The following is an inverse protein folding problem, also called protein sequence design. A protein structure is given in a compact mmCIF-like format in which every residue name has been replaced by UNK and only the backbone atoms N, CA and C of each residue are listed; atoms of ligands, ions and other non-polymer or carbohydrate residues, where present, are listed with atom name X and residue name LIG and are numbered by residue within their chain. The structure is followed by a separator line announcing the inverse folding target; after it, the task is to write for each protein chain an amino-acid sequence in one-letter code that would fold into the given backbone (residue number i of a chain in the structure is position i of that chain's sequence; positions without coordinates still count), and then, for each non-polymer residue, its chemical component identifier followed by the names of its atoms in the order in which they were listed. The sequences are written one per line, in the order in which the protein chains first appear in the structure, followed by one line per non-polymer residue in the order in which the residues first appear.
data_IF_142376671717
#
_entry.id   IF_142376671717
#
_cell.length_a   1.000
_cell.length_b   1.000
_cell.length_c   1.000
_cell.angle_alpha   90.00
_cell.angle_beta   90.00
_cell.angle_gamma   90.00
#
_symmetry.space_group_name_H-M   'P 1'
#
loop_
_entity.id
_entity.type
_entity.pdbx_description
1 polymer ?
#
# COMPACT_ATOMS: atom_id res chain seq x y z
N UNK A 1 13.82 -58.10 14.88
CA UNK A 1 12.43 -57.17 14.40
C UNK A 1 12.73 -55.77 15.56
N UNK A 2 13.01 -54.57 14.64
CA UNK A 2 13.48 -53.15 14.96
C UNK A 2 13.21 -52.26 14.56
N UNK A 3 13.78 -52.26 12.96
CA UNK A 3 13.84 -51.34 12.19
C UNK A 3 13.14 -50.80 11.31
N UNK A 4 11.09 -51.63 10.83
CA UNK A 4 10.73 -51.52 10.67
C UNK A 4 9.84 -50.32 11.30
N UNK A 5 9.56 -50.14 12.38
CA UNK A 5 9.04 -49.07 13.45
C UNK A 5 9.51 -47.67 13.69
N UNK A 6 10.74 -47.35 13.26
CA UNK A 6 11.14 -46.00 13.75
C UNK A 6 11.21 -45.24 12.07
N UNK A 7 11.28 -45.87 10.97
CA UNK A 7 10.52 -45.33 9.36
C UNK A 7 9.36 -45.35 9.40
N UNK A 8 8.37 -45.96 10.38
CA UNK A 8 7.00 -45.22 10.53
C UNK A 8 6.53 -44.23 11.00
N UNK A 9 7.59 -44.46 12.07
CA UNK A 9 7.52 -42.94 13.38
C UNK A 9 7.91 -41.78 12.28
N UNK A 10 8.43 -41.69 11.70
CA UNK A 10 9.48 -40.75 11.02
C UNK A 10 8.52 -40.25 10.15
N UNK A 11 7.97 -41.37 9.06
CA UNK A 11 6.88 -41.01 8.09
C UNK A 11 5.51 -40.22 8.71
N UNK A 12 5.17 -40.76 9.78
CA UNK A 12 4.36 -40.23 10.30
C UNK A 12 4.51 -38.64 11.17
N UNK A 13 5.71 -37.99 11.16
CA UNK A 13 6.39 -37.12 11.80
C UNK A 13 6.37 -35.83 10.39
N UNK A 14 6.08 -36.77 9.19
CA UNK A 14 6.00 -35.68 7.78
C UNK A 14 5.32 -35.31 7.47
N UNK A 15 3.72 -35.83 8.08
CA UNK A 15 2.51 -35.10 7.57
C UNK A 15 2.22 -34.03 8.70
N UNK A 16 2.95 -33.38 9.79
CA UNK A 16 2.11 -32.73 10.46
C UNK A 16 3.00 -31.49 10.69
N UNK A 17 3.12 -30.53 9.15
CA UNK A 17 3.19 -29.29 8.95
C UNK A 17 1.85 -28.77 9.40
N UNK A 18 2.52 -27.99 10.57
CA UNK A 18 1.24 -27.66 11.21
C UNK A 18 0.73 -26.46 10.53
N UNK A 19 -0.86 -26.90 10.30
CA UNK A 19 -1.52 -25.67 9.24
C UNK A 19 -1.28 -24.54 9.92
N UNK A 20 -0.11 -23.69 9.32
CA UNK A 20 -0.61 -22.09 9.98
C UNK A 20 -1.45 -21.67 10.18
N UNK A 21 -2.17 -21.72 11.24
CA UNK A 21 -3.49 -21.18 11.93
C UNK A 21 -3.62 -19.83 11.11
N UNK A 22 -4.55 -19.37 10.14
CA UNK A 22 -4.87 -17.92 9.90
C UNK A 22 -4.96 -17.10 10.99
N UNK A 23 -4.27 -15.88 10.35
CA UNK A 23 -4.76 -14.59 11.63
C UNK A 23 -6.21 -14.37 11.48
N UNK A 24 -6.42 -14.31 13.09
CA UNK A 24 -7.55 -14.16 13.39
C UNK A 24 -7.67 -12.35 14.02
N UNK A 25 -8.91 -11.60 13.46
CA UNK A 25 -9.07 -10.76 13.63
C UNK A 25 -10.14 -9.91 14.31
N UNK A 26 -10.64 -9.08 15.44
CA UNK A 26 -11.95 -8.48 15.42
C UNK A 26 -11.91 -7.70 13.97
N UNK A 27 -13.19 -7.64 13.53
CA UNK A 27 -13.94 -7.07 12.59
C UNK A 27 -15.40 -6.52 13.21
N UNK A 28 -15.07 -5.16 13.85
CA UNK A 28 -16.02 -4.13 14.42
C UNK A 28 -16.65 -2.88 12.60
N UNK A 29 -18.14 -3.09 12.84
CA UNK A 29 -18.50 -1.98 12.23
C UNK A 29 -18.53 -1.02 12.56
N UNK A 30 -19.26 0.50 12.04
CA UNK A 30 -19.29 1.64 12.38
C UNK A 30 -20.52 1.39 13.36
N UNK A 31 -21.76 0.68 13.78
CA UNK A 31 -22.86 0.34 14.23
C UNK A 31 -22.18 -0.69 15.62
N UNK A 32 -20.75 -0.76 16.10
CA UNK A 32 -20.42 -1.32 17.04
C UNK A 32 -20.75 -2.67 16.98
N UNK A 33 -20.90 -3.28 16.14
CA UNK A 33 -21.49 -4.49 15.80
C UNK A 33 -19.82 -5.65 15.58
N UNK A 34 -19.36 -6.33 16.66
CA UNK A 34 -18.05 -7.00 16.20
C UNK A 34 -18.44 -8.06 16.29
N UNK A 35 -17.55 -9.22 15.23
CA UNK A 35 -17.49 -10.45 15.17
C UNK A 35 -15.77 -10.91 15.34
N UNK A 36 -15.75 -12.13 15.23
CA UNK A 36 -14.31 -12.50 15.24
C UNK A 36 -13.92 -12.82 13.56
N UNK A 37 -13.28 -12.63 13.02
CA UNK A 37 -13.00 -12.94 11.41
C UNK A 37 -11.66 -13.27 11.21
N UNK A 38 -11.05 -14.73 10.22
CA UNK A 38 -10.42 -15.47 9.96
C UNK A 38 -9.80 -14.45 8.84
N UNK A 39 -8.54 -14.64 8.75
CA UNK A 39 -8.13 -13.43 7.76
C UNK A 39 -7.85 -14.39 6.52
N UNK A 40 -8.08 -13.96 5.10
CA UNK A 40 -7.83 -13.88 4.06
C UNK A 40 -6.14 -14.41 3.84
N UNK A 41 -6.01 -15.26 2.89
CA UNK A 41 -4.39 -15.51 2.87
C UNK A 41 -4.03 -14.17 2.08
N UNK A 42 -2.45 -13.99 2.66
CA UNK A 42 -2.16 -12.40 2.46
C UNK A 42 -2.58 -10.93 2.95
N UNK A 43 -3.20 -11.51 4.33
CA UNK A 43 -3.84 -10.28 5.42
C UNK A 43 -2.70 -10.86 6.38
N UNK A 44 -1.77 -10.39 7.04
CA UNK A 44 -0.86 -11.23 8.05
C UNK A 44 -1.03 -10.04 9.20
N UNK A 45 -2.10 -8.93 9.26
CA UNK A 45 -2.38 -7.62 10.36
C UNK A 45 -4.05 -7.62 10.41
N UNK A 46 -3.61 -7.11 11.70
CA UNK A 46 -5.28 -6.54 11.95
C UNK A 46 -5.00 -4.95 12.13
N UNK A 47 -6.15 -4.50 11.54
CA UNK A 47 -6.16 -3.16 11.53
C UNK A 47 -7.75 -2.09 13.09
N UNK A 48 -7.15 -1.07 13.00
CA UNK A 48 -8.07 -0.40 13.85
C UNK A 48 -8.21 0.65 13.26
N UNK A 49 -8.69 1.34 12.94
CA UNK A 49 -9.00 2.83 12.18
C UNK A 49 -9.72 3.63 12.76
N UNK A 50 -9.18 4.55 14.18
CA UNK A 50 -9.94 5.61 14.48
C UNK A 50 -10.24 6.42 13.88
N UNK A 51 -11.89 7.27 13.42
CA UNK A 51 -12.35 8.78 13.21
C UNK A 51 -12.71 9.33 14.10
N UNK A 52 -12.14 10.74 14.92
CA UNK A 52 -12.07 11.34 15.58
C UNK A 52 -13.28 12.67 15.01
N UNK A 53 -13.65 13.11 15.28
CA UNK A 53 -14.04 14.78 15.49
C UNK A 53 -14.62 15.71 16.44
N UNK A 54 -13.88 16.61 16.27
CA UNK A 54 -14.40 17.76 17.45
C UNK A 54 -14.18 18.75 16.96
N UNK A 55 -15.81 19.44 17.25
CA UNK A 55 -16.40 20.62 17.67
C UNK A 55 -16.86 21.32 18.61
N UNK A 56 -16.53 22.42 19.07
CA UNK A 56 -17.15 23.33 20.17
C UNK A 56 -17.34 22.55 21.60
N UNK A 57 -15.94 21.77 22.02
CA UNK A 57 -16.53 21.11 22.76
C UNK A 57 -16.97 19.29 22.79
N UNK A 58 -17.68 19.18 22.22
CA UNK A 58 -17.86 18.16 21.44
C UNK A 58 -16.74 16.89 20.98
N UNK A 59 -16.87 16.31 20.97
CA UNK A 59 -16.18 14.67 20.45
C UNK A 59 -16.68 13.44 20.13
N UNK A 60 -16.99 13.32 18.65
CA UNK A 60 -17.18 12.12 18.20
C UNK A 60 -16.08 11.07 17.71
N UNK A 61 -16.05 9.77 18.32
CA UNK A 61 -15.31 8.63 17.89
C UNK A 61 -16.27 7.78 17.49
N UNK A 62 -15.18 7.51 16.23
CA UNK A 62 -15.81 5.94 15.09
C UNK A 62 -14.50 4.86 15.16
N UNK A 63 -14.91 4.17 15.07
CA UNK A 63 -13.79 2.70 15.41
C UNK A 63 -14.07 1.64 14.72
N UNK A 64 -13.26 1.04 13.75
CA UNK A 64 -13.30 0.45 12.83
C UNK A 64 -12.96 -0.33 12.69
N UNK A 65 -12.69 -1.70 12.81
CA UNK A 65 -11.78 -2.82 13.12
C UNK A 65 -11.55 -4.16 11.97
N UNK A 66 -10.43 -4.75 11.63
CA UNK A 66 -10.40 -5.94 10.76
C UNK A 66 -9.59 -6.64 10.48
N UNK A 67 -9.09 -7.28 9.31
CA UNK A 67 -8.00 -7.98 8.79
C UNK A 67 -7.17 -6.79 7.56
N UNK A 68 -6.21 -6.83 7.52
CA UNK A 68 -5.11 -6.03 6.24
C UNK A 68 -3.75 -6.70 6.32
N UNK A 69 -3.74 -6.18 4.83
CA UNK A 69 -2.22 -6.75 4.28
C UNK A 69 -1.60 -6.49 5.15
N UNK A 70 -0.11 -7.06 4.66
CA UNK A 70 0.76 -6.78 5.01
C UNK A 70 1.50 -5.58 4.70
N UNK A 71 1.54 -4.99 3.74
CA UNK A 71 2.06 -3.65 3.77
C UNK A 71 1.21 -2.69 4.21
N UNK A 72 0.52 -2.80 5.04
CA UNK A 72 -0.16 -1.57 5.59
C UNK A 72 0.55 -1.20 6.68
N UNK A 73 0.90 0.11 7.27
CA UNK A 73 1.40 0.66 7.90
C UNK A 73 0.43 1.96 9.00
N UNK A 74 1.17 2.34 10.17
CA UNK A 74 0.85 2.72 11.35
C UNK A 74 0.61 4.60 10.55
N UNK A 75 -0.25 5.08 10.77
CA UNK A 75 -0.45 6.44 10.18
C UNK A 75 -1.78 7.41 10.87
N UNK A 76 -1.21 8.78 10.23
CA UNK A 76 -2.08 9.56 11.18
C UNK A 76 -2.26 10.70 10.52
N UNK A 77 -3.72 11.33 10.47
CA UNK A 77 -3.84 12.46 9.78
C UNK A 77 -4.95 13.51 10.63
N UNK A 78 -4.21 15.09 10.49
CA UNK A 78 -5.67 15.67 11.49
C UNK A 78 -6.01 17.20 10.31
N UNK A 79 -6.87 17.45 9.94
CA UNK A 79 -6.88 18.46 9.84
C UNK A 79 -8.09 19.10 10.10
N UNK A 80 -8.36 20.68 9.90
CA UNK A 80 -9.52 21.49 9.96
C UNK A 80 -10.05 21.49 8.67
N UNK A 81 -11.69 21.61 9.35
CA UNK A 81 -12.80 22.02 8.23
C UNK A 81 -13.36 22.99 9.12
N UNK A 82 -13.74 23.91 8.28
CA UNK A 82 -14.96 24.98 9.46
C UNK A 82 -14.13 24.96 11.08
N UNK A 83 -15.33 24.62 11.69
CA UNK A 83 -14.91 24.97 13.22
C UNK A 83 -14.05 23.80 13.59
N UNK A 84 -14.46 22.44 12.50
CA UNK A 84 -14.03 21.03 13.58
C UNK A 84 -12.40 20.71 13.13
N UNK A 85 -12.12 20.11 14.02
CA UNK A 85 -10.82 19.05 13.44
C UNK A 85 -11.22 17.65 13.07
N UNK A 86 -10.38 17.42 12.36
CA UNK A 86 -11.20 15.39 11.75
C UNK A 86 -9.67 15.31 12.01
N UNK A 87 -9.57 13.84 12.76
CA UNK A 87 -8.56 13.56 12.94
C UNK A 87 -8.31 11.70 12.89
N UNK A 88 -7.81 11.25 11.79
CA UNK A 88 -8.06 9.68 10.95
C UNK A 88 -6.34 9.06 11.80
N UNK A 89 -6.98 7.77 12.42
CA UNK A 89 -5.70 7.25 12.99
C UNK A 89 -5.99 5.98 12.10
N UNK A 90 -4.56 5.28 11.63
CA UNK A 90 -4.90 3.99 11.53
C UNK A 90 -3.98 2.66 12.44
N UNK A 91 -3.86 1.90 13.13
CA UNK A 91 -3.16 1.25 13.77
C UNK A 91 -3.32 -0.44 13.10
N UNK A 92 -1.83 -0.36 13.11
CA UNK A 92 -1.87 -1.93 12.41
C UNK A 92 -0.67 -3.19 14.15
N UNK A 93 -1.44 -3.96 13.98
CA UNK A 93 -0.77 -5.04 14.58
C UNK A 93 -0.75 -6.53 13.86
N UNK A 94 0.20 -7.66 14.41
CA UNK A 94 0.35 -8.68 13.61
C UNK A 94 0.11 -10.12 14.44
N UNK A 95 -0.76 -9.94 15.67
CA UNK A 95 -1.09 -10.98 16.23
C UNK A 95 -2.38 -11.62 16.47
N UNK A 96 -2.86 -12.61 16.89
CA UNK A 96 -4.31 -12.89 16.90
C UNK A 96 -5.27 -12.04 17.72
N UNK A 97 -6.06 -11.45 17.63
CA UNK A 97 -7.49 -10.56 17.76
C UNK A 97 -6.19 -9.46 19.20
N UNK A 98 -5.21 -9.21 17.98
CA UNK A 98 -4.18 -7.99 18.49
C UNK A 98 -5.60 -6.69 19.19
N UNK A 99 -6.41 -6.09 17.68
CA UNK A 99 -7.13 -5.29 17.27
C UNK A 99 -8.39 -5.45 18.44
N UNK A 100 -8.39 -5.77 19.78
CA UNK A 100 -10.12 -6.13 19.88
C UNK A 100 -9.88 -4.80 20.89
N UNK A 101 -11.40 -3.91 20.49
CA UNK A 101 -11.66 -3.05 21.76
C UNK A 101 -11.52 -3.23 23.10
N UNK A 102 -11.02 -1.99 23.71
CA UNK A 102 -10.56 -2.06 25.21
C UNK A 102 -11.86 -1.54 25.41
N UNK A 103 -12.97 -2.07 26.22
CA UNK A 103 -13.84 -1.61 26.56
C UNK A 103 -13.40 -0.93 28.39
N UNK A 104 -12.76 0.72 28.22
CA UNK A 104 -12.47 1.29 29.40
C UNK A 104 -11.32 2.02 28.93
N UNK A 105 -10.82 1.74 27.97
CA UNK A 105 -9.98 3.03 27.49
C UNK A 105 -10.97 3.92 26.35
N UNK A 106 -10.90 4.75 27.23
CA UNK A 106 -10.91 6.60 26.84
C UNK A 106 -9.49 6.56 26.13
N UNK A 107 -9.83 6.78 24.79
CA UNK A 107 -8.70 7.46 23.96
C UNK A 107 -8.35 8.83 24.39
N UNK A 108 -7.24 8.81 25.28
CA UNK A 108 -6.69 9.88 25.85
C UNK A 108 -6.13 10.31 25.20
N UNK A 109 -6.14 11.19 23.93
CA UNK A 109 -5.45 12.38 23.18
C UNK A 109 -4.44 12.58 24.41
N UNK A 110 -3.21 12.64 24.60
CA UNK A 110 -2.82 13.70 25.48
C UNK A 110 -3.04 14.89 24.94
N UNK A 111 -3.98 15.34 26.24
CA UNK A 111 -4.31 17.01 26.56
C UNK A 111 -3.02 17.56 27.13
N UNK A 112 -2.01 17.32 26.41
CA UNK A 112 -0.37 17.65 26.30
C UNK A 112 -0.33 18.94 25.85
N UNK A 113 -0.25 20.10 27.10
CA UNK A 113 0.06 21.17 26.49
C UNK A 113 1.33 21.55 26.14
N UNK A 114 1.76 20.23 25.69
CA UNK A 114 3.33 20.32 24.82
C UNK A 114 2.65 20.94 23.30
N UNK A 115 3.23 21.98 23.01
CA UNK A 115 3.15 22.57 21.42
C UNK A 115 4.37 22.40 20.68
N UNK A 116 3.93 20.55 20.20
CA UNK A 116 4.71 20.67 19.17
C UNK A 116 4.51 21.16 18.04
N UNK A 117 4.61 20.71 16.31
CA UNK A 117 4.89 21.68 15.05
C UNK A 117 3.85 22.06 14.97
N UNK A 118 3.80 23.61 14.62
CA UNK A 118 2.36 23.90 13.82
C UNK A 118 2.11 24.18 12.59
N UNK A 119 1.31 23.79 11.97
CA UNK A 119 1.11 23.32 10.67
C UNK A 119 -0.09 24.28 10.06
N UNK A 120 0.03 24.74 8.90
CA UNK A 120 -1.25 25.18 7.79
C UNK A 120 -2.20 23.45 8.26
N UNK A 121 -3.56 24.27 7.79
CA UNK A 121 -4.60 22.87 7.63
C UNK A 121 -5.93 23.89 6.87
N UNK A 122 -6.28 22.65 6.28
CA UNK A 122 -7.19 23.26 5.18
C UNK A 122 -8.11 21.88 4.57
N UNK A 123 -9.43 22.30 4.49
CA UNK A 123 -9.72 21.34 3.43
C UNK A 123 -10.41 21.53 1.96
N UNK A 124 -10.75 20.68 1.23
CA UNK A 124 -11.34 21.55 0.07
C UNK A 124 -13.04 21.07 0.51
N UNK A 125 -13.51 20.36 1.36
CA UNK A 125 -15.37 19.82 1.58
C UNK A 125 -15.73 21.22 2.09
N UNK A 126 -14.91 22.20 2.53
CA UNK A 126 -15.34 23.53 3.16
C UNK A 126 -14.92 24.53 1.91
N UNK A 127 -14.06 24.00 0.95
CA UNK A 127 -13.14 24.73 0.11
C UNK A 127 -12.29 26.24 0.82
N UNK A 128 -11.72 25.32 2.05
CA UNK A 128 -10.74 26.61 2.51
C UNK A 128 -9.64 26.54 2.05
N UNK A 129 -9.07 25.40 1.62
CA UNK A 129 -7.72 24.66 0.63
C UNK A 129 -8.25 25.85 -0.15
N UNK A 130 -8.80 25.95 -1.18
CA UNK A 130 -8.75 26.47 -2.63
C UNK A 130 -9.03 27.92 -2.30
N UNK A 131 -9.59 28.83 -1.61
CA UNK A 131 -9.93 30.27 -1.02
C UNK A 131 -8.64 30.81 -0.22
N UNK A 132 -7.75 29.83 -0.13
CA UNK A 132 -6.54 30.70 0.70
C UNK A 132 -7.23 31.16 2.37
N UNK A 133 -8.27 29.88 3.10
CA UNK A 133 -8.28 30.11 4.36
C UNK A 133 -7.70 29.15 5.16
N UNK A 134 -6.56 29.30 5.22
CA UNK A 134 -5.50 28.31 5.70
C UNK A 134 -5.95 28.48 7.05
N UNK A 135 -5.68 27.70 7.89
CA UNK A 135 -6.20 28.20 9.63
C UNK A 135 -4.71 27.05 10.10
N UNK A 136 -4.48 27.96 11.24
CA UNK A 136 -3.19 26.79 11.81
C UNK A 136 -3.72 25.80 13.08
N UNK A 137 -2.90 24.49 12.86
CA UNK A 137 -2.72 23.51 13.78
C UNK A 137 -2.02 23.21 14.94
N UNK A 138 -2.13 22.83 15.20
CA UNK A 138 -0.47 22.59 16.18
C UNK A 138 -1.25 20.47 16.33
N UNK A 139 -0.11 20.27 15.83
CA UNK A 139 -0.16 18.56 16.10
C UNK A 139 0.06 18.08 17.29
N UNK A 140 -0.05 16.60 17.50
CA UNK A 140 -0.38 16.57 18.87
C UNK A 140 0.40 15.25 19.00
N UNK A 141 1.47 14.76 17.89
CA UNK A 141 2.37 13.90 18.42
C UNK A 141 3.73 14.27 17.95
N UNK A 142 4.28 14.59 18.49
CA UNK A 142 6.35 15.24 17.74
C UNK A 142 6.70 14.16 17.04
N UNK A 143 5.72 12.87 16.47
CA UNK A 143 6.95 12.26 15.28
C UNK A 143 5.33 12.75 14.35
N UNK A 144 4.43 13.49 14.31
CA UNK A 144 3.49 14.23 13.39
C UNK A 144 4.66 15.34 12.68
N UNK A 145 4.48 15.09 11.21
CA UNK A 145 4.94 16.28 10.33
C UNK A 145 3.67 17.12 9.93
N UNK A 146 4.14 18.41 9.20
CA UNK A 146 3.28 18.98 8.32
C UNK A 146 2.61 18.10 6.66
N UNK A 147 1.95 18.28 6.75
CA UNK A 147 1.38 16.96 5.34
C UNK A 147 0.33 18.52 4.57
N UNK A 148 0.93 17.85 2.99
CA UNK A 148 -0.14 18.55 2.49
C UNK A 148 -0.40 17.44 1.08
N UNK A 149 -2.33 17.29 1.21
CA UNK A 149 -2.25 15.69 0.33
C UNK A 149 -3.06 16.40 -0.71
N UNK A 150 -3.14 15.85 -2.00
CA UNK A 150 -3.65 15.78 -3.14
C UNK A 150 -4.27 14.96 -3.74
N UNK A 151 -5.30 14.84 -4.10
CA UNK A 151 -6.02 13.43 -4.84
C UNK A 151 -6.88 14.08 -5.43
N UNK A 152 -6.82 14.64 -7.34
CA UNK A 152 -7.77 14.61 -8.24
C UNK A 152 -7.39 13.24 -9.03
N UNK A 153 -9.08 12.65 -8.91
CA UNK A 153 -9.71 11.65 -9.58
C UNK A 153 -10.91 12.76 -10.18
N UNK A 154 -11.16 12.14 -12.05
CA UNK A 154 -12.18 12.41 -12.68
C UNK A 154 -13.74 12.40 -12.22
N UNK A 155 -14.14 11.39 -10.66
CA UNK A 155 -15.32 11.50 -10.49
C UNK A 155 -15.90 11.28 -9.16
N UNK A 156 -14.83 11.20 -7.85
CA UNK A 156 -14.94 10.75 -6.85
C UNK A 156 -15.04 11.71 -5.54
N UNK A 157 -16.19 11.64 -4.40
CA UNK A 157 -16.49 13.03 -3.88
C UNK A 157 -15.31 12.80 -2.29
N UNK A 158 -13.75 12.60 -2.79
CA UNK A 158 -12.74 12.91 -1.78
C UNK A 158 -12.67 14.18 -2.00
N UNK A 159 -12.07 14.39 -0.10
CA UNK A 159 -11.14 15.51 -0.09
C UNK A 159 -10.33 15.63 -1.26
N UNK A 160 -9.88 16.58 -2.54
CA UNK A 160 -8.96 17.31 -3.50
C UNK A 160 -7.55 17.64 -3.05
N UNK A 161 -7.31 18.45 -1.83
CA UNK A 161 -6.78 18.97 -1.20
C UNK A 161 -6.86 18.74 0.06
N UNK A 162 -5.57 18.50 1.05
CA UNK A 162 -6.06 18.74 2.20
C UNK A 162 -4.34 18.85 2.83
N UNK A 163 -4.70 19.83 4.28
CA UNK A 163 -3.31 20.17 5.01
C UNK A 163 -3.52 19.73 6.78
N UNK A 164 -1.94 19.78 7.13
CA UNK A 164 -2.86 19.66 8.16
C UNK A 164 -1.45 18.90 8.97
N UNK A 165 -1.62 18.01 9.98
CA UNK A 165 -0.25 17.23 10.83
C UNK A 165 -0.84 15.73 10.21
N UNK A 166 0.33 14.99 10.62
CA UNK A 166 0.24 13.70 10.86
C UNK A 166 1.55 12.88 10.33
N UNK A 167 1.50 11.87 10.31
CA UNK A 167 2.66 10.41 9.57
C UNK A 167 1.86 9.74 8.70
N UNK A 168 2.00 9.96 7.31
CA UNK A 168 1.83 9.30 5.97
C UNK A 168 2.26 8.62 5.84
N UNK A 169 2.45 6.95 5.05
CA UNK A 169 3.53 6.20 4.65
C UNK A 169 4.17 7.45 3.42
N UNK A 170 5.45 7.29 2.97
CA UNK A 170 6.56 7.76 1.91
C UNK A 170 6.55 9.60 2.85
N UNK A 171 6.45 9.90 4.06
CA UNK A 171 7.05 10.23 4.63
C UNK A 171 8.59 10.26 4.87
N UNK A 172 9.71 10.88 5.20
CA UNK A 172 9.98 12.46 4.62
C UNK A 172 9.94 12.09 3.14
N UNK A 173 8.37 12.88 2.64
CA UNK A 173 8.27 13.28 1.44
C UNK A 173 9.55 13.90 0.64
N UNK A 174 8.84 15.22 -0.64
CA UNK A 174 7.59 14.36 -1.36
C UNK A 174 7.39 12.99 -1.97
N UNK A 175 6.48 12.79 -2.48
CA UNK A 175 5.90 11.88 -3.06
C UNK A 175 4.71 11.70 -3.89
N UNK A 176 4.51 10.98 -4.99
CA UNK A 176 3.62 10.69 -5.80
C UNK A 176 3.43 10.26 -6.86
N UNK A 177 2.17 10.53 -7.80
CA UNK A 177 1.86 9.84 -8.78
C UNK A 177 1.15 10.81 -9.67
N UNK A 178 1.28 10.37 -11.25
CA UNK A 178 0.14 11.20 -12.32
C UNK A 178 0.34 10.15 -13.42
N UNK A 179 -0.58 10.67 -13.62
CA UNK A 179 -1.15 10.35 -15.37
C UNK A 179 -1.91 11.48 -15.95
N UNK A 180 -2.38 10.85 -16.95
CA UNK A 180 -3.52 11.91 -17.68
C UNK A 180 -4.48 12.29 -17.33
N UNK A 181 -5.30 11.52 -16.61
CA UNK A 181 -6.57 11.56 -15.38
C UNK A 181 -6.50 11.80 -14.22
N UNK A 182 -5.26 11.42 -13.55
CA UNK A 182 -5.04 11.13 -12.13
C UNK A 182 -3.57 12.11 -11.61
N UNK A 183 -3.98 12.66 -10.52
CA UNK A 183 -2.56 13.21 -9.62
C UNK A 183 -3.02 12.51 -8.08
N UNK A 184 -1.90 11.93 -7.86
CA UNK A 184 -1.86 11.45 -6.11
C UNK A 184 -0.52 12.28 -6.14
N UNK A 185 -0.50 13.18 -4.80
CA UNK A 185 0.60 13.67 -4.42
C UNK A 185 0.36 14.03 -2.95
N UNK A 186 1.50 13.96 -1.99
CA UNK A 186 2.11 13.95 -0.42
C UNK A 186 3.09 14.70 -0.84
N UNK A 187 3.22 15.65 -0.05
CA UNK A 187 4.57 16.28 0.53
C UNK A 187 4.26 16.21 2.43
N UNK A 188 5.65 16.43 2.89
CA UNK A 188 5.86 16.58 3.97
C UNK A 188 6.98 17.06 4.53
N UNK A 189 6.79 17.97 5.67
CA UNK A 189 8.10 18.57 6.34
C UNK A 189 7.94 19.08 7.82
N UNK A 190 8.79 19.01 8.31
CA UNK A 190 9.15 19.07 9.93
C UNK A 190 9.19 20.27 10.84
N UNK A 191 9.27 21.84 9.63
CA UNK A 191 9.76 22.38 10.33
C UNK A 191 8.20 23.90 10.25
N UNK A 192 8.18 24.48 10.91
CA UNK A 192 6.85 25.52 11.32
C UNK A 192 6.29 26.04 10.41
N UNK A 193 4.66 25.45 9.88
CA UNK A 193 4.11 26.31 8.33
C UNK A 193 4.55 26.16 7.63
N UNK A 194 5.47 25.17 7.07
CA UNK A 194 6.19 24.63 6.03
C UNK A 194 5.16 24.08 5.26
N UNK A 195 3.93 23.68 5.40
CA UNK A 195 3.08 23.36 4.31
C UNK A 195 2.57 24.26 3.37
N UNK A 196 3.10 25.94 4.22
CA UNK A 196 1.64 26.95 3.49
C UNK A 196 2.36 27.57 2.33
N UNK A 197 1.27 27.53 1.27
CA UNK A 197 1.74 28.18 0.09
C UNK A 197 0.16 27.90 -1.19
N UNK A 198 -0.02 28.65 -1.94
CA UNK A 198 -0.83 28.12 -3.03
C UNK A 198 -1.29 26.61 -3.13
N UNK A 199 -2.20 26.03 -3.73
CA UNK A 199 -2.98 24.80 -3.80
C UNK A 199 -1.63 24.18 -4.63
N UNK A 200 -1.85 22.70 -4.61
CA UNK A 200 -0.86 22.52 -5.62
C UNK A 200 -1.60 21.89 -6.65
N UNK A 201 -1.27 22.51 -8.14
CA UNK A 201 -1.81 21.72 -8.76
C UNK A 201 -0.49 20.90 -10.31
N UNK A 202 -0.92 19.88 -10.45
CA UNK A 202 0.10 19.38 -11.47
C UNK A 202 0.64 19.87 -12.58
N UNK A 203 -0.20 21.12 -13.01
CA UNK A 203 0.73 22.18 -14.02
C UNK A 203 2.06 22.84 -13.12
N UNK A 204 1.69 23.18 -11.86
CA UNK A 204 2.88 23.95 -10.87
C UNK A 204 4.11 23.30 -10.72
N UNK A 205 3.84 22.04 -10.77
CA UNK A 205 5.29 20.98 -11.00
C UNK A 205 5.80 21.67 -12.75
N UNK A 206 7.47 21.72 -11.83
CA UNK A 206 7.83 21.54 -13.27
C UNK A 206 8.28 20.00 -13.93
N UNK A 207 8.52 20.23 -15.63
CA UNK A 207 8.77 19.32 -16.16
C UNK A 207 10.05 18.63 -16.10
N UNK A 208 9.96 17.37 -15.83
CA UNK A 208 11.54 16.64 -15.29
C UNK A 208 12.30 15.92 -16.44
N UNK A 209 12.03 15.90 -17.59
CA UNK A 209 12.00 15.77 -18.74
C UNK A 209 12.25 14.42 -19.35
N UNK A 210 11.62 13.45 -18.24
CA UNK A 210 10.53 12.28 -18.68
C UNK A 210 9.37 11.95 -19.25
N UNK A 211 9.52 11.26 -20.54
CA UNK A 211 8.11 10.77 -20.84
C UNK A 211 7.76 9.45 -20.32
N UNK A 212 6.39 9.06 -19.91
CA UNK A 212 5.88 7.62 -19.87
C UNK A 212 4.74 7.54 -20.34
N UNK A 213 4.29 6.61 -20.82
CA UNK A 213 2.47 5.68 -21.51
C UNK A 213 2.15 6.30 -20.02
N UNK A 214 0.84 6.63 -20.35
CA UNK A 214 -0.43 6.84 -19.64
C UNK A 214 -1.69 6.27 -20.08
N UNK A 215 -2.07 5.49 -18.81
CA UNK A 215 -3.37 5.18 -19.29
C UNK A 215 -4.20 4.08 -17.77
N UNK A 216 -5.31 4.02 -17.93
CA UNK A 216 -6.16 3.85 -16.92
C UNK A 216 -7.67 3.15 -17.08
N UNK A 217 -7.53 2.00 -16.58
CA UNK A 217 -8.72 0.73 -17.12
C UNK A 217 -7.69 -0.21 -17.21
N UNK A 218 -9.05 -1.07 -18.00
CA UNK A 218 -8.23 -2.52 -18.46
C UNK A 218 -8.10 -2.12 -19.56
N UNK A 219 -7.39 -3.77 -19.88
CA UNK A 219 -6.52 -3.68 -21.11
C UNK A 219 -7.16 -3.32 -22.43
N UNK A 220 -8.48 -3.86 -22.39
CA UNK A 220 -9.73 -3.41 -23.76
C UNK A 220 -10.32 -1.93 -24.05
N UNK A 221 -10.11 -1.60 -22.76
CA UNK A 221 -10.84 -0.24 -22.46
C UNK A 221 -10.14 0.44 -21.54
N UNK A 222 -9.44 1.15 -21.49
CA UNK A 222 -8.74 2.62 -20.94
C UNK A 222 -7.15 2.22 -21.01
N UNK A 223 -6.70 0.88 -21.31
CA UNK A 223 -5.16 0.32 -21.53
C UNK A 223 -4.95 -0.15 -23.07
N UNK A 224 -5.80 0.17 -23.80
CA UNK A 224 -5.83 -0.36 -25.17
C UNK A 224 -4.51 -0.09 -25.39
N UNK A 225 -4.31 0.01 -26.64
CA UNK A 225 -3.13 0.84 -27.82
C UNK A 225 -3.42 1.82 -28.16
N UNK A 226 -4.75 2.12 -28.69
CA UNK A 226 -5.27 3.67 -28.64
C UNK A 226 -5.28 4.33 -27.70
N UNK A 227 -5.56 3.94 -26.38
CA UNK A 227 -5.25 4.63 -25.31
C UNK A 227 -4.68 4.77 -24.81
N UNK A 228 -3.91 4.59 -24.63
CA UNK A 228 -2.06 4.56 -24.62
C UNK A 228 -1.08 5.71 -25.07
N UNK A 229 -0.78 6.89 -24.49
CA UNK A 229 -0.01 7.51 -25.24
C UNK A 229 1.01 8.34 -24.04
N UNK A 230 1.80 9.09 -24.49
CA UNK A 230 3.34 9.52 -23.60
C UNK A 230 2.36 10.70 -23.06
N UNK A 231 2.76 11.09 -21.58
CA UNK A 231 2.79 11.80 -20.96
C UNK A 231 3.84 12.50 -20.73
N UNK A 232 4.23 13.99 -20.50
CA UNK A 232 5.38 14.23 -19.93
C UNK A 232 5.10 14.30 -18.58
N UNK A 233 6.66 13.99 -17.73
CA UNK A 233 6.78 13.86 -16.17
C UNK A 233 6.90 14.92 -15.49
N UNK A 234 6.78 15.25 -14.03
CA UNK A 234 6.68 16.80 -13.84
C UNK A 234 7.07 16.18 -12.29
N UNK A 235 7.73 17.31 -11.49
CA UNK A 235 8.48 17.46 -10.37
C UNK A 235 9.27 16.15 -9.90
N UNK A 236 8.97 15.36 -8.75
CA UNK A 236 9.81 14.12 -8.14
C UNK A 236 9.01 13.10 -8.94
N UNK A 237 8.03 12.91 -9.89
CA UNK A 237 7.66 11.83 -10.30
C UNK A 237 8.44 11.44 -11.64
N UNK A 238 9.23 10.87 -11.29
CA UNK A 238 10.50 10.51 -12.06
C UNK A 238 10.77 8.58 -12.65
N UNK A 239 10.10 8.26 -12.48
CA UNK A 239 10.09 6.98 -12.76
C UNK A 239 8.51 6.75 -13.51
N UNK A 240 8.62 5.93 -14.64
CA UNK A 240 7.55 5.33 -15.69
C UNK A 240 7.16 4.27 -14.81
N UNK A 241 6.23 4.28 -14.24
CA UNK A 241 5.11 3.40 -13.47
C UNK A 241 4.13 2.29 -14.24
N UNK A 242 4.26 1.24 -13.86
CA UNK A 242 2.99 0.24 -14.58
C UNK A 242 2.90 -0.68 -13.13
N UNK A 243 1.37 -0.34 -13.25
CA UNK A 243 0.51 -1.33 -11.98
C UNK A 243 -0.65 -2.28 -12.76
N UNK A 244 -0.73 -3.67 -12.51
CA UNK A 244 -1.84 -3.93 -12.35
C UNK A 244 -2.53 -5.12 -10.99
N UNK A 245 -3.80 -4.91 -10.92
CA UNK A 245 -4.34 -5.92 -10.18
C UNK A 245 -5.62 -6.19 -10.20
N UNK A 246 -6.68 -6.11 -9.37
CA UNK A 246 -7.94 -6.15 -9.33
C UNK A 246 -8.89 -5.16 -8.37
N UNK A 247 -9.93 -4.44 -8.94
CA UNK A 247 -10.72 -3.68 -8.27
C UNK A 247 -11.97 -4.59 -7.66
N UNK A 248 -11.74 -5.02 -6.54
CA UNK A 248 -12.85 -5.65 -6.01
C UNK A 248 -13.50 -7.32 -6.62
N UNK A 249 -14.04 -7.71 -6.08
CA UNK A 249 -14.44 -8.91 -6.29
C UNK A 249 -15.48 -8.55 -7.50
N UNK A 250 -14.99 -9.80 -8.16
CA UNK A 250 -15.54 -9.99 -9.62
C UNK A 250 -15.22 -9.37 -11.03
N UNK A 251 -14.71 -8.11 -10.50
CA UNK A 251 -14.00 -7.11 -12.40
C UNK A 251 -12.84 -7.90 -13.19
N UNK A 252 -12.65 -7.55 -14.14
CA UNK A 252 -11.36 -7.55 -15.19
C UNK A 252 -10.15 -7.36 -14.24
N UNK A 253 -8.93 -7.73 -14.98
CA UNK A 253 -7.72 -6.91 -14.59
C UNK A 253 -7.46 -5.53 -14.96
N UNK A 254 -7.31 -4.74 -13.48
CA UNK A 254 -7.22 -3.32 -14.24
C UNK A 254 -5.46 -2.91 -13.87
N UNK A 255 -5.58 -2.08 -14.74
CA UNK A 255 -4.18 -1.52 -15.17
C UNK A 255 -3.98 -0.45 -15.21
N UNK A 256 -3.20 0.46 -14.85
CA UNK A 256 -2.61 2.10 -14.67
C UNK A 256 -1.26 2.71 -14.93
N UNK A 257 -0.98 3.05 -15.92
CA UNK A 257 0.46 3.37 -15.80
C UNK A 257 0.94 5.22 -16.36
N UNK A 258 1.60 5.73 -15.53
CA UNK A 258 1.41 7.02 -15.35
C UNK A 258 3.34 7.22 -15.14
N UNK A 259 3.63 8.51 -14.56
CA UNK A 259 4.86 9.05 -14.06
C UNK A 259 5.09 8.65 -12.29
N UNK A 260 6.03 7.93 -11.68
CA UNK A 260 5.44 8.14 -10.39
C UNK A 260 7.29 8.39 -10.04
N UNK A 261 6.99 8.83 -8.52
CA UNK A 261 7.69 8.77 -7.40
C UNK A 261 8.86 7.60 -7.18
N UNK A 262 9.83 7.47 -6.58
CA UNK A 262 10.68 6.12 -6.63
C UNK A 262 9.35 5.53 -5.22
N UNK A 263 9.40 6.46 -4.58
CA UNK A 263 8.49 5.74 -3.23
C UNK A 263 7.26 4.96 -3.41
N UNK A 264 6.77 5.64 -4.48
CA UNK A 264 5.50 4.86 -4.98
C UNK A 264 5.57 3.65 -5.83
N UNK A 265 6.55 2.92 -6.37
CA UNK A 265 6.82 1.84 -6.86
C UNK A 265 6.95 0.71 -5.66
N UNK A 266 6.40 1.27 -4.34
CA UNK A 266 6.49 -0.05 -3.24
C UNK A 266 5.15 -0.55 -3.16
N UNK A 267 4.19 -0.60 -3.83
CA UNK A 267 2.77 -1.17 -4.25
C UNK A 267 1.82 -0.76 -3.24
N UNK A 268 2.13 -0.34 -2.05
CA UNK A 268 1.10 0.10 -1.20
C UNK A 268 0.89 1.30 -1.65
N UNK A 269 1.22 2.25 -2.28
CA UNK A 269 0.31 3.66 -2.26
C UNK A 269 -0.30 3.08 -3.46
N UNK A 270 -0.01 2.68 -4.55
CA UNK A 270 -1.01 2.57 -5.88
C UNK A 270 -1.96 1.27 -5.21
N UNK A 271 -1.61 0.27 -4.51
CA UNK A 271 -2.92 -0.82 -4.22
C UNK A 271 -3.99 0.66 -3.48
N UNK A 272 -3.27 1.54 -2.56
CA UNK A 272 -4.32 2.40 -1.73
C UNK A 272 -5.19 2.93 -2.72
N UNK A 273 -4.47 4.07 -3.61
CA UNK A 273 -4.84 4.52 -4.52
C UNK A 273 -6.07 4.36 -5.19
N UNK A 274 -5.78 3.25 -5.93
CA UNK A 274 -6.21 2.66 -7.05
C UNK A 274 -7.42 1.44 -6.28
N UNK A 275 -7.44 1.26 -5.24
CA UNK A 275 -7.84 0.40 -4.59
C UNK A 275 -7.44 -0.95 -4.76
N UNK A 276 -7.05 -1.36 -5.53
CA UNK A 276 -6.46 -2.82 -6.22
C UNK A 276 -5.90 -3.60 -5.15
N UNK A 277 -6.29 -4.64 -5.64
CA UNK A 277 -5.82 -5.93 -4.71
C UNK A 277 -4.89 -7.18 -5.51
N UNK A 278 -3.35 -7.41 -4.84
CA UNK A 278 -2.91 -7.97 -5.39
C UNK A 278 -2.38 -7.43 -6.51
N UNK A 279 -1.64 -5.79 -6.53
CA UNK A 279 -0.81 -4.88 -6.99
C UNK A 279 0.35 -5.48 -7.34
N UNK A 280 0.60 -5.87 -8.39
CA UNK A 280 1.97 -6.13 -9.15
C UNK A 280 2.28 -4.89 -9.78
N UNK A 281 3.15 -4.00 -9.23
CA UNK A 281 4.24 -2.56 -9.34
C UNK A 281 5.42 -3.04 -10.18
N UNK A 282 5.47 -2.42 -11.08
CA UNK A 282 6.91 -2.52 -11.92
C UNK A 282 7.06 -1.08 -12.46
N UNK A 283 8.30 -0.26 -11.99
CA UNK A 283 9.16 0.79 -12.23
C UNK A 283 10.21 0.32 -13.02
N UNK A 284 10.12 1.80 -14.29
CA UNK A 284 11.32 1.68 -14.84
C UNK A 284 12.23 2.80 -15.03
N UNK A 285 13.67 3.67 -15.62
CA UNK A 285 14.22 4.69 -15.75
C UNK A 285 14.11 5.07 -17.14
N UNK A 286 13.50 5.75 -18.26
CA UNK A 286 13.96 6.13 -19.39
C UNK A 286 12.85 6.83 -19.80
N UNK A 287 12.74 7.16 -21.35
CA UNK A 287 11.62 7.62 -21.72
C UNK A 287 10.70 6.64 -22.30
N UNK A 288 9.59 6.55 -22.10
CA UNK A 288 8.42 5.21 -22.58
C UNK A 288 8.93 3.89 -21.87
N UNK A 289 9.56 3.86 -21.42
CA UNK A 289 9.81 2.42 -20.73
C UNK A 289 8.87 1.71 -20.59
N UNK A 290 7.80 2.03 -19.55
CA UNK A 290 6.66 1.44 -19.53
C UNK A 290 5.81 1.09 -20.64
N UNK A 291 6.12 0.79 -22.25
CA UNK A 291 5.60 0.88 -23.39
C UNK A 291 4.37 -0.91 -22.96
N UNK A 292 3.55 -0.75 -23.49
CA UNK A 292 2.56 -2.11 -23.50
C UNK A 292 3.00 -2.89 -24.12
N UNK A 293 3.71 -3.13 -25.38
CA UNK A 293 4.19 -3.27 -26.28
C UNK A 293 5.47 -4.40 -26.02
N UNK A 294 6.79 -4.06 -24.83
CA UNK A 294 7.24 -4.72 -23.84
C UNK A 294 6.80 -5.92 -23.33
N UNK A 295 6.09 -5.58 -22.79
CA UNK A 295 5.08 -6.84 -22.18
C UNK A 295 4.75 -7.96 -22.88
N UNK A 296 4.44 -8.15 -23.86
CA UNK A 296 4.37 -9.11 -25.10
C UNK A 296 5.70 -9.91 -24.93
N UNK A 297 6.94 -9.58 -25.68
CA UNK A 297 7.78 -9.79 -25.54
C UNK A 297 8.31 -10.27 -24.30
N UNK A 298 8.18 -10.10 -22.83
CA UNK A 298 8.62 -10.77 -21.67
C UNK A 298 7.81 -12.04 -21.75
N UNK A 299 6.85 -11.77 -22.19
CA UNK A 299 6.08 -12.82 -21.91
C UNK A 299 6.04 -14.18 -22.54
N UNK A 300 6.82 -13.54 -24.12
CA UNK A 300 7.31 -14.94 -24.93
C UNK A 300 8.77 -15.16 -24.76
N UNK A 301 9.27 -14.99 -24.26
CA UNK A 301 10.88 -14.96 -23.97
C UNK A 301 10.68 -15.74 -22.62
N UNK A 302 10.26 -16.69 -21.80
CA UNK A 302 10.01 -16.96 -20.47
C UNK A 302 9.54 -18.82 -20.58
N UNK A 303 9.88 -19.39 -21.59
CA UNK A 303 10.31 -20.75 -21.32
C UNK A 303 11.83 -21.46 -21.43
N UNK A 304 12.66 -21.69 -21.10
CA UNK A 304 13.80 -22.44 -20.67
C UNK A 304 13.25 -23.46 -21.84
N UNK A 305 13.83 -23.40 -23.06
CA UNK A 305 14.02 -24.74 -23.65
C UNK A 305 14.61 -25.82 -22.61
N UNK A 306 14.34 -27.05 -22.25
CA UNK A 306 15.35 -27.89 -21.83
C UNK A 306 16.20 -28.11 -22.63
N UNK A 307 18.13 -27.42 -22.49
CA UNK A 307 19.33 -27.93 -22.92
C UNK A 307 19.52 -29.04 -22.40
N UNK A 308 19.99 -29.82 -23.56
CA UNK A 308 20.81 -31.39 -23.24
C UNK A 308 21.07 -31.38 -22.31
N UNK A 309 21.05 -32.20 -21.29
CA UNK A 309 21.69 -32.49 -20.23
C UNK A 309 23.20 -33.05 -20.60
N UNK A 310 23.90 -32.08 -19.82
CA UNK A 310 25.78 -32.10 -19.98
C UNK A 310 25.84 -33.40 -18.97
N UNK A 311 25.81 -34.79 -18.93
CA UNK A 311 25.77 -35.59 -17.56
C UNK A 311 27.95 -35.23 -17.43
N UNK A 312 27.82 -34.43 -16.53
CA UNK A 312 29.09 -34.40 -15.62
C UNK A 312 29.57 -36.09 -14.81
N UNK A 313 30.07 -36.84 -15.73
CA UNK A 313 31.09 -38.06 -15.54
C UNK A 313 31.99 -37.44 -14.37
N UNK A 314 31.96 -38.00 -13.16
CA UNK A 314 32.91 -37.83 -12.08
C UNK A 314 33.16 -39.43 -11.52
N UNK A 315 33.81 -40.02 -12.31
CA UNK A 315 33.52 -41.49 -11.89
C UNK A 315 35.02 -41.58 -10.83
N UNK A 316 34.44 -42.54 -9.59
CA UNK A 316 35.14 -43.80 -9.17
C UNK A 316 36.50 -43.64 -8.42
N UNK A 317 36.18 -44.28 -7.08
CA UNK A 317 37.11 -45.34 -6.61
C UNK A 317 36.79 -45.57 -5.26
N UNK A 318 35.77 -46.73 -5.29
CA UNK A 318 36.54 -47.98 -4.78
C UNK A 318 36.38 -48.74 -3.59
N UNK A 319 35.73 -49.94 -3.15
CA UNK A 319 36.35 -51.30 -2.60
C UNK A 319 34.93 -51.91 -2.48
N UNK A 320 34.71 -52.60 -3.23
CA UNK A 320 35.40 -54.74 -3.69
C UNK A 320 34.46 -55.41 -2.88
N UNK A 321 33.64 -56.71 -3.10
CA UNK A 321 33.67 -57.73 -3.46
C UNK A 321 33.45 -58.46 -1.77
N UNK A 322 32.40 -59.04 -1.72
CA UNK A 322 32.83 -60.88 -1.97
C UNK A 322 30.64 -61.22 -1.88
N UNK A 323 29.97 -61.82 -2.80
CA UNK A 323 30.25 -63.01 -3.54
C UNK A 323 29.45 -64.16 -2.95
N UNK A 324 28.02 -64.81 -3.75
CA UNK A 324 27.44 -65.80 -3.31
C UNK A 324 25.53 -65.46 -2.92
N UNK A 325 24.38 -65.93 -3.66
CA UNK A 325 24.21 -67.06 -4.65
C UNK A 325 23.05 -66.68 -4.44
N UNK A 326 22.46 -66.81 -5.58
CA UNK A 326 20.98 -67.85 -6.17
C UNK A 326 19.74 -68.14 -5.15
N UNK A 327 18.88 -67.58 -6.36
CA UNK A 327 17.48 -68.38 -6.18
C UNK A 327 16.85 -68.87 -4.85
N UNK A 328 15.32 -68.42 -4.95
CA UNK A 328 13.86 -69.02 -5.15
C UNK A 328 12.64 -68.43 -5.17
N UNK A 329 11.94 -68.14 -5.80
CA UNK A 329 10.40 -68.20 -5.43
C UNK A 329 10.44 -66.66 -4.94
#
# INVERSE_FOLDING_TARGET
MGVSGLLRLLLLIQTCIPATWALRCMRCERNGNCQVEECAPGQDLCRTTVLNIWEEDEELEVVETGCAHSEKTNRTMSYRTGMKIITLTEIMCGSDLCNRPNPGRTPAFPRSRNRYLECISCASSDLSCERGWDRSLQCRNPREQCLEVVTLEGSLKNERNLRGCGNLPGCPGPTGFHNNHTLHFLRCCNTTKCNKGPVLELQNLPLNGLQCYSCQGNSTDGCSSDKTFLIACRGPMNQCLEATGTEGPGNPYYTVRGCAAPSWCQGLHVAEAFRLHHANVSCCTGNGCNDPNKDVQSRKGGAPRPGPAHLSLSIILLTTVRLWGGTLL
#
